data_IF_896461154558
#
_entry.id   IF_896461154558
#
_cell.length_a   1.000
_cell.length_b   1.000
_cell.length_c   1.000
_cell.angle_alpha   90.00
_cell.angle_beta   90.00
_cell.angle_gamma   90.00
#
_symmetry.space_group_name_H-M   'P 1'
#
loop_
_entity.id
_entity.type
_entity.pdbx_description
1 polymer ?
#
# COMPACT_ATOMS: atom_id res chain seq x y z
N UNK A 1 3.73 0.52 -8.99
CA UNK A 1 4.22 1.94 -9.01
C UNK A 1 5.37 2.22 -9.86
N UNK A 2 6.04 1.39 -10.66
CA UNK A 2 7.55 1.76 -11.48
C UNK A 2 6.35 2.09 -13.10
N UNK A 3 5.73 1.13 -13.45
CA UNK A 3 4.58 1.37 -14.85
C UNK A 3 3.62 2.81 -14.89
N UNK A 4 3.00 3.05 -13.53
CA UNK A 4 1.93 4.18 -12.94
C UNK A 4 2.68 5.37 -13.24
N UNK A 5 3.62 5.28 -12.56
CA UNK A 5 4.80 6.12 -12.88
C UNK A 5 5.34 6.94 -13.45
N UNK A 6 6.05 5.88 -14.71
CA UNK A 6 6.13 6.34 -15.63
C UNK A 6 5.21 7.25 -16.92
N UNK A 7 3.77 7.62 -16.56
CA UNK A 7 2.98 7.77 -16.80
C UNK A 7 2.30 8.92 -16.37
N UNK A 8 2.78 9.43 -14.74
CA UNK A 8 2.30 10.18 -14.03
C UNK A 8 3.64 10.87 -13.72
N UNK A 9 4.84 10.96 -13.93
CA UNK A 9 6.44 11.41 -13.40
C UNK A 9 6.08 13.07 -13.89
N UNK A 10 5.84 13.48 -15.09
CA UNK A 10 6.24 14.66 -15.79
C UNK A 10 5.34 15.75 -14.76
N UNK A 11 3.83 15.48 -14.33
CA UNK A 11 3.27 15.67 -13.70
C UNK A 11 2.97 16.10 -12.09
N UNK A 12 3.71 15.37 -12.04
CA UNK A 12 4.08 15.22 -10.65
C UNK A 12 5.36 16.01 -10.72
N UNK A 13 6.22 15.91 -11.24
CA UNK A 13 7.49 17.27 -11.25
C UNK A 13 7.22 18.38 -11.00
N UNK A 14 5.90 19.09 -11.82
CA UNK A 14 5.19 20.53 -12.45
C UNK A 14 4.89 20.59 -11.34
N UNK A 15 3.90 20.07 -10.59
CA UNK A 15 3.55 20.04 -9.24
C UNK A 15 4.19 20.30 -8.08
N UNK A 16 5.16 19.38 -7.93
CA UNK A 16 6.06 19.80 -6.79
C UNK A 16 6.59 20.95 -7.39
N UNK A 17 7.51 21.21 -8.07
CA UNK A 17 7.71 22.96 -8.73
C UNK A 17 6.97 24.04 -8.20
N UNK A 18 5.38 23.58 -7.69
CA UNK A 18 4.54 25.15 -7.89
C UNK A 18 4.16 25.15 -6.53
N UNK A 19 3.92 26.26 -6.42
CA UNK A 19 3.19 26.80 -4.70
C UNK A 19 2.43 26.58 -4.42
N UNK A 20 1.09 25.49 -4.90
CA UNK A 20 0.13 25.87 -5.27
C UNK A 20 -0.18 24.15 -4.43
N UNK A 21 -0.56 23.85 -2.66
CA UNK A 21 -0.51 23.34 -1.74
C UNK A 21 -1.89 22.34 -2.47
N UNK A 22 -3.01 22.71 -3.09
CA UNK A 22 -4.09 22.30 -3.19
C UNK A 22 -3.43 20.74 -4.40
N UNK A 23 -2.72 21.05 -4.73
CA UNK A 23 -2.02 20.31 -6.20
C UNK A 23 -0.68 19.06 -5.55
N UNK A 24 -0.96 18.92 -4.36
CA UNK A 24 0.19 18.20 -3.82
C UNK A 24 -0.41 16.60 -4.61
N UNK A 25 0.52 16.02 -4.66
CA UNK A 25 0.16 14.72 -5.53
C UNK A 25 0.23 13.80 -3.86
N UNK A 26 -0.92 13.13 -3.29
CA UNK A 26 -0.90 12.27 -2.45
C UNK A 26 -0.32 10.46 -2.42
N UNK A 27 0.55 10.18 -2.96
CA UNK A 27 1.00 8.91 -3.54
C UNK A 27 0.73 7.65 -2.21
N UNK A 28 0.03 6.79 -3.33
CA UNK A 28 -0.73 5.84 -2.41
C UNK A 28 0.02 4.69 -3.35
N UNK A 29 -0.13 3.20 -2.66
CA UNK A 29 0.11 2.02 -2.81
C UNK A 29 -1.03 1.31 -3.86
N UNK A 30 -0.87 0.54 -4.36
CA UNK A 30 -2.35 0.28 -5.34
C UNK A 30 -3.14 -0.72 -3.96
N UNK A 31 -2.65 -1.14 -3.05
CA UNK A 31 -3.36 -1.81 -1.57
C UNK A 31 -4.15 -0.45 -0.95
N UNK A 32 -4.40 0.33 -1.35
CA UNK A 32 -5.15 2.08 -0.41
C UNK A 32 -6.17 1.58 -0.75
N UNK A 33 -6.73 0.97 -1.91
CA UNK A 33 -8.52 0.87 -1.98
C UNK A 33 -9.16 -0.89 -1.17
N UNK A 34 -7.85 -1.55 -0.02
CA UNK A 34 -8.65 -2.28 0.68
C UNK A 34 -8.38 -1.23 2.43
N UNK A 35 -7.59 -0.21 2.54
CA UNK A 35 -8.06 1.05 3.65
C UNK A 35 -9.12 1.40 3.93
N UNK A 36 -9.40 0.88 4.68
CA UNK A 36 -11.46 1.20 4.53
C UNK A 36 -11.57 1.98 6.06
N UNK A 37 -10.36 1.91 6.71
CA UNK A 37 -10.87 2.95 8.45
C UNK A 37 -9.82 3.58 8.83
N UNK A 38 -8.88 4.26 9.62
CA UNK A 38 -8.17 4.75 10.29
C UNK A 38 -7.72 3.86 11.57
N UNK A 39 -6.65 3.16 12.04
CA UNK A 39 -6.83 1.98 12.76
C UNK A 39 -5.15 2.28 13.26
N UNK A 40 -5.36 1.63 15.25
CA UNK A 40 -3.77 1.22 15.84
C UNK A 40 -2.50 0.80 14.91
N UNK A 41 -1.53 1.45 14.70
CA UNK A 41 -0.55 0.48 14.33
C UNK A 41 -0.13 -0.96 14.81
N UNK A 42 -0.49 -0.59 16.00
CA UNK A 42 -0.81 -1.91 16.90
C UNK A 42 -1.12 -2.61 16.75
N UNK A 43 -2.66 -2.74 15.96
CA UNK A 43 -3.64 -3.62 15.84
C UNK A 43 -3.35 -3.93 14.43
N UNK A 44 -3.43 -3.29 13.33
CA UNK A 44 -2.50 -3.84 12.43
C UNK A 44 -1.38 -4.84 11.76
N UNK A 45 -0.49 -4.12 12.94
CA UNK A 45 0.81 -5.22 13.11
C UNK A 45 0.17 -6.18 13.36
N UNK A 46 -0.66 -6.39 14.44
CA UNK A 46 -0.83 -7.86 14.59
C UNK A 46 -1.85 -8.43 13.88
N UNK A 47 -2.62 -8.30 13.30
CA UNK A 47 -3.45 -8.76 11.68
C UNK A 47 -2.47 -8.98 10.61
N UNK A 48 -1.07 -8.17 10.63
CA UNK A 48 -0.60 -8.87 9.35
C UNK A 48 0.03 -9.99 9.82
N UNK A 49 0.56 -10.48 11.08
CA UNK A 49 1.88 -11.60 11.51
C UNK A 49 0.49 -12.59 11.83
N UNK A 50 -0.63 -12.62 12.60
CA UNK A 50 -1.71 -13.40 12.32
C UNK A 50 -1.78 -13.73 10.74
N UNK A 51 -2.39 -13.24 9.90
CA UNK A 51 -2.63 -13.64 8.90
C UNK A 51 -1.24 -14.38 7.80
N UNK A 52 -0.34 -13.97 8.03
CA UNK A 52 0.54 -14.52 7.45
C UNK A 52 1.13 -16.15 8.32
N UNK A 53 1.05 -16.25 9.41
CA UNK A 53 1.23 -17.79 10.25
C UNK A 53 -0.18 -18.66 9.83
N UNK A 54 -1.39 -17.36 9.49
CA UNK A 54 -2.74 -18.28 8.69
C UNK A 54 -2.26 -18.61 7.44
N UNK A 55 -2.30 -17.93 6.19
CA UNK A 55 -1.42 -18.21 5.01
C UNK A 55 -0.40 -19.47 4.89
N UNK A 56 1.40 -19.28 5.65
CA UNK A 56 1.85 -20.13 6.06
C UNK A 56 1.00 -21.33 6.13
N UNK A 57 0.40 -21.82 7.38
CA UNK A 57 0.03 -22.98 7.71
C UNK A 57 -0.69 -23.72 6.60
N UNK A 58 -2.07 -22.91 5.74
CA UNK A 58 -2.32 -23.42 4.88
C UNK A 58 -1.67 -24.28 3.65
N UNK A 59 -0.09 -23.16 3.39
CA UNK A 59 0.85 -23.68 2.53
C UNK A 59 1.68 -24.75 2.68
N UNK A 60 1.19 -25.33 4.06
CA UNK A 60 2.35 -26.52 4.61
C UNK A 60 0.94 -27.51 4.27
N UNK A 61 -0.12 -27.65 4.92
CA UNK A 61 -1.35 -28.29 4.62
C UNK A 61 -1.77 -28.27 3.34
N UNK A 62 -1.53 -27.54 2.38
CA UNK A 62 -1.76 -28.03 0.76
C UNK A 62 -0.15 -28.64 0.33
N UNK A 63 1.03 -28.49 1.06
CA UNK A 63 2.30 -29.64 0.81
C UNK A 63 1.97 -30.92 1.02
N UNK A 64 1.03 -30.95 2.23
CA UNK A 64 0.68 -32.89 3.00
C UNK A 64 1.76 -32.78 4.08
N UNK A 65 2.93 -31.82 4.34
CA UNK A 65 3.97 -31.65 5.06
C UNK A 65 2.70 -31.24 7.17
#
# INVERSE_FOLDING_TARGET
MPLQNILVSEAHQRMNASDNPDTVAMPVGQIVGRMNEIRPVAELIAELVEGFEAATRRLDDIRGD
#
